data_IF_612037889803
#
_entry.id   IF_612037889803
#
_cell.length_a   1.000
_cell.length_b   1.000
_cell.length_c   1.000
_cell.angle_alpha   90.00
_cell.angle_beta   90.00
_cell.angle_gamma   90.00
#
_symmetry.space_group_name_H-M   'P 1'
#
loop_
_entity.id
_entity.type
_entity.pdbx_description
1 polymer ?
#
# COMPACT_ATOMS: atom_id res chain seq x y z
N UNK A 1 -1.29 -16.21 -46.25
CA UNK A 1 0.14 -17.25 -46.32
C UNK A 1 0.23 -17.86 -45.66
N UNK A 2 0.03 -19.12 -46.02
CA UNK A 2 -0.60 -20.44 -45.54
C UNK A 2 0.30 -21.28 -44.33
N UNK A 3 0.01 -21.65 -43.63
CA UNK A 3 0.46 -23.06 -42.50
C UNK A 3 1.04 -23.92 -42.92
N UNK A 4 2.01 -23.87 -43.98
CA UNK A 4 2.58 -25.28 -44.45
C UNK A 4 3.77 -25.56 -44.49
N UNK A 5 4.35 -24.16 -44.32
CA UNK A 5 6.11 -24.63 -44.26
C UNK A 5 6.96 -24.42 -42.95
N UNK A 6 6.47 -24.65 -41.70
CA UNK A 6 7.34 -25.34 -41.24
C UNK A 6 7.59 -26.65 -40.97
N UNK A 7 6.92 -27.71 -41.57
CA UNK A 7 7.09 -29.19 -41.60
C UNK A 7 8.11 -29.51 -42.43
N UNK A 8 9.04 -29.22 -43.11
CA UNK A 8 10.27 -29.39 -43.84
C UNK A 8 11.63 -29.67 -43.52
N UNK A 9 12.24 -29.37 -41.95
CA UNK A 9 13.15 -29.13 -42.28
C UNK A 9 13.97 -29.64 -41.18
N UNK A 10 13.26 -30.69 -40.56
CA UNK A 10 13.33 -32.16 -39.81
C UNK A 10 13.31 -33.50 -40.26
N UNK A 11 14.18 -33.78 -41.61
CA UNK A 11 13.89 -35.21 -42.17
C UNK A 11 15.54 -35.05 -42.68
N UNK A 12 16.28 -34.92 -42.12
CA UNK A 12 17.97 -35.66 -42.97
C UNK A 12 19.65 -35.24 -41.69
N UNK A 13 18.91 -36.73 -41.25
CA UNK A 13 20.70 -37.11 -41.19
C UNK A 13 20.59 -38.16 -40.18
N UNK A 14 20.41 -39.54 -40.39
CA UNK A 14 20.08 -41.10 -39.91
C UNK A 14 21.44 -41.55 -40.47
N UNK A 15 22.54 -41.27 -39.82
CA UNK A 15 23.28 -43.20 -40.28
C UNK A 15 24.67 -43.04 -38.99
N UNK A 16 24.80 -44.20 -38.31
CA UNK A 16 25.90 -44.72 -37.98
C UNK A 16 26.73 -43.73 -37.08
N UNK A 17 26.91 -44.98 -36.08
CA UNK A 17 27.69 -45.98 -35.22
C UNK A 17 27.63 -46.17 -33.84
N UNK A 18 26.98 -47.83 -34.00
CA UNK A 18 27.36 -48.62 -32.39
C UNK A 18 28.36 -48.05 -31.62
N UNK A 19 28.43 -47.37 -30.49
CA UNK A 19 28.96 -47.48 -29.56
C UNK A 19 28.34 -47.81 -27.87
N UNK A 20 28.44 -48.74 -27.07
CA UNK A 20 27.85 -49.09 -25.96
C UNK A 20 29.03 -48.34 -24.77
N UNK A 21 28.36 -47.47 -24.70
CA UNK A 21 28.06 -46.65 -23.75
C UNK A 21 27.28 -46.38 -22.71
N UNK A 22 27.59 -47.19 -21.29
CA UNK A 22 26.76 -47.73 -20.04
C UNK A 22 26.99 -46.30 -19.23
N UNK A 23 26.07 -45.67 -19.53
CA UNK A 23 25.50 -44.47 -18.48
C UNK A 23 25.13 -44.67 -17.03
N UNK A 24 25.86 -44.61 -15.94
CA UNK A 24 24.85 -44.92 -14.92
C UNK A 24 24.38 -43.53 -14.41
N UNK A 25 22.64 -43.51 -14.69
CA UNK A 25 22.15 -42.52 -13.96
C UNK A 25 22.27 -42.70 -12.39
N UNK A 26 22.87 -41.83 -11.93
CA UNK A 26 23.04 -41.54 -10.70
C UNK A 26 21.63 -40.76 -11.04
N UNK A 27 20.47 -41.15 -10.09
CA UNK A 27 19.40 -40.87 -9.73
C UNK A 27 19.95 -39.54 -8.63
N UNK A 28 19.84 -38.71 -8.81
CA UNK A 28 19.74 -37.57 -7.62
C UNK A 28 18.71 -37.25 -7.23
N UNK A 29 18.11 -38.29 -6.06
CA UNK A 29 17.08 -37.81 -5.42
C UNK A 29 17.02 -36.47 -4.97
N UNK A 30 16.47 -35.52 -5.53
CA UNK A 30 16.20 -33.94 -5.08
C UNK A 30 15.35 -33.90 -4.45
N UNK A 31 15.76 -34.08 -2.90
CA UNK A 31 15.19 -34.53 -1.85
C UNK A 31 14.54 -32.91 -1.41
N UNK A 32 13.41 -32.42 -2.25
CA UNK A 32 12.97 -31.27 -2.13
C UNK A 32 12.09 -31.13 -0.79
N UNK A 33 12.91 -29.60 0.12
CA UNK A 33 12.63 -29.51 1.41
C UNK A 33 11.52 -28.93 1.17
N UNK A 34 10.17 -29.83 1.27
CA UNK A 34 8.90 -29.16 1.27
C UNK A 34 8.63 -28.42 2.86
N UNK A 35 9.94 -27.69 2.93
CA UNK A 35 9.71 -26.42 3.84
C UNK A 35 7.62 -25.76 4.11
N UNK A 36 7.40 -26.23 5.17
CA UNK A 36 5.92 -26.30 5.40
C UNK A 36 6.01 -24.38 5.37
N UNK A 37 5.76 -23.71 3.58
CA UNK A 37 5.21 -22.72 3.19
C UNK A 37 4.20 -21.62 3.73
N UNK A 38 3.91 -21.16 4.80
CA UNK A 38 2.74 -20.15 5.39
C UNK A 38 2.38 -19.66 4.02
N UNK A 39 1.16 -19.67 4.20
CA UNK A 39 -0.01 -19.01 3.15
C UNK A 39 0.37 -17.31 3.40
N UNK A 40 1.11 -16.63 4.06
CA UNK A 40 1.27 -15.42 3.94
C UNK A 40 2.37 -15.27 2.90
N UNK A 41 3.61 -16.34 3.10
CA UNK A 41 4.78 -16.10 2.18
C UNK A 41 4.85 -15.23 1.31
N UNK A 42 4.10 -15.66 0.27
CA UNK A 42 4.08 -14.96 -1.05
C UNK A 42 3.87 -13.07 -1.00
N UNK A 43 2.52 -12.70 -0.14
CA UNK A 43 2.30 -12.11 -0.20
C UNK A 43 3.27 -10.98 0.79
N UNK A 44 3.48 -11.65 1.34
CA UNK A 44 4.71 -10.88 2.50
C UNK A 44 6.08 -10.78 1.48
N UNK A 45 6.41 -11.30 0.54
CA UNK A 45 7.73 -10.76 -0.30
C UNK A 45 6.93 -10.06 -1.31
N UNK A 46 5.95 -10.19 -1.96
CA UNK A 46 5.04 -9.15 -2.66
C UNK A 46 5.39 -7.53 -2.14
N UNK A 47 4.81 -7.33 -1.15
CA UNK A 47 4.72 -6.14 0.15
C UNK A 47 6.25 -5.68 0.08
N UNK A 48 7.28 -7.08 0.45
CA UNK A 48 9.16 -6.18 0.53
C UNK A 48 9.25 -5.90 -0.34
N UNK A 49 9.20 -6.51 -1.82
CA UNK A 49 9.79 -5.81 -2.99
C UNK A 49 8.94 -4.50 -3.42
N UNK A 50 7.98 -4.89 -3.29
CA UNK A 50 7.38 -3.14 -3.76
C UNK A 50 7.66 -2.42 -2.80
N UNK A 51 7.92 -2.56 -1.46
CA UNK A 51 8.51 -1.56 -0.69
C UNK A 51 9.96 -0.99 -1.09
N UNK A 52 10.90 -2.30 -1.55
CA UNK A 52 12.15 -1.96 -1.81
C UNK A 52 11.91 -1.31 -2.81
N UNK A 53 11.23 -1.86 -4.19
CA UNK A 53 10.94 -0.63 -5.26
C UNK A 53 10.56 0.79 -5.01
N UNK A 54 10.00 0.95 -4.26
CA UNK A 54 9.35 2.34 -3.85
C UNK A 54 10.16 3.38 -3.43
N UNK A 55 11.07 2.68 -2.23
CA UNK A 55 12.44 3.16 -1.21
C UNK A 55 13.62 3.83 -2.58
N UNK A 56 13.79 2.87 -3.78
CA UNK A 56 14.46 3.25 -4.45
C UNK A 56 14.30 4.03 -5.54
N UNK A 57 12.95 4.18 -6.11
CA UNK A 57 12.47 4.75 -7.38
C UNK A 57 11.22 5.44 -7.41
N UNK A 58 10.44 5.52 -6.09
CA UNK A 58 9.78 6.72 -5.74
C UNK A 58 10.34 8.31 -4.51
N UNK A 59 10.51 9.35 -5.18
CA UNK A 59 11.07 10.35 -4.32
C UNK A 59 9.49 10.90 -3.48
N UNK A 60 8.72 11.08 -4.48
CA UNK A 60 7.57 11.61 -4.35
C UNK A 60 6.60 11.32 -5.04
N UNK A 61 5.33 11.73 -4.65
CA UNK A 61 4.10 11.41 -4.94
C UNK A 61 2.91 12.60 -5.16
N UNK A 62 2.00 12.84 -5.86
CA UNK A 62 0.37 13.51 -5.83
C UNK A 62 -0.49 12.51 -6.01
N UNK A 63 -1.40 12.62 -5.36
CA UNK A 63 -2.49 11.57 -5.41
C UNK A 63 -4.03 12.58 -4.91
N UNK A 64 -5.67 11.78 -5.46
CA UNK A 64 -6.55 11.93 -4.69
C UNK A 64 -6.70 10.92 -3.38
N UNK A 65 -6.19 11.31 -2.59
CA UNK A 65 -6.27 9.73 -1.71
C UNK A 65 -7.70 9.83 -1.29
N UNK A 66 -8.60 8.93 -1.19
CA UNK A 66 -10.21 8.50 -1.00
C UNK A 66 -10.25 7.29 0.31
N UNK A 67 -10.43 7.62 1.36
CA UNK A 67 -10.63 7.40 2.90
C UNK A 67 -12.13 7.14 3.33
N UNK A 68 -11.78 6.40 3.67
CA UNK A 68 -12.99 5.84 5.25
C UNK A 68 -12.55 4.54 6.10
N UNK A 69 -12.88 5.26 7.27
CA UNK A 69 -12.18 4.07 8.80
C UNK A 69 -13.47 4.56 9.14
N UNK A 70 -13.40 3.20 10.42
CA UNK A 70 -14.45 3.25 11.53
C UNK A 70 -13.79 3.52 12.25
N UNK A 71 -14.38 4.77 13.44
CA UNK A 71 -13.82 5.28 14.55
C UNK A 71 -15.09 5.37 15.71
N UNK A 72 -14.75 4.81 16.49
CA UNK A 72 -15.71 4.61 17.72
C UNK A 72 -16.88 4.05 17.29
N UNK A 73 -17.21 3.30 16.39
CA UNK A 73 -18.05 2.01 16.24
C UNK A 73 -18.81 2.99 14.88
N UNK A 74 -18.56 4.23 14.31
CA UNK A 74 -19.32 4.67 13.65
C UNK A 74 -18.39 4.87 12.20
N UNK A 75 -19.01 4.72 11.08
CA UNK A 75 -18.36 4.28 9.66
C UNK A 75 -19.15 5.85 8.58
N UNK A 76 -18.25 6.82 8.79
CA UNK A 76 -18.95 8.33 8.60
C UNK A 76 -18.51 8.16 6.58
N UNK A 77 -18.59 9.37 5.81
CA UNK A 77 -18.63 9.13 4.72
C UNK A 77 -17.30 9.23 4.32
N UNK A 78 -16.70 9.04 2.92
CA UNK A 78 -15.83 9.22 2.47
C UNK A 78 -15.19 10.29 2.39
N UNK A 79 -14.21 10.56 2.99
CA UNK A 79 -13.12 12.01 2.66
C UNK A 79 -11.89 11.87 1.66
N UNK A 80 -12.01 12.63 0.80
CA UNK A 80 -11.67 13.13 -0.66
C UNK A 80 -10.86 13.85 -0.31
N UNK A 81 -9.42 13.88 -0.65
CA UNK A 81 -7.77 14.78 0.13
C UNK A 81 -7.49 14.86 -1.03
N UNK A 82 -6.88 15.76 -1.58
CA UNK A 82 -5.46 15.94 -2.82
C UNK A 82 -4.46 15.82 -1.71
N UNK A 83 -3.54 14.98 -2.04
CA UNK A 83 -2.43 14.93 -1.19
C UNK A 83 -0.93 15.00 -2.14
N UNK A 84 0.02 15.81 -1.09
CA UNK A 84 1.29 15.47 -1.82
C UNK A 84 2.33 15.13 -1.05
N UNK A 85 2.84 14.04 -1.14
CA UNK A 85 3.71 12.94 -0.08
C UNK A 85 5.61 13.17 -0.77
N UNK A 86 6.13 13.07 0.24
CA UNK A 86 7.86 13.60 0.28
C UNK A 86 7.85 12.26 0.73
N UNK A 87 8.51 11.33 0.11
CA UNK A 87 9.29 9.58 1.03
C UNK A 87 10.38 10.26 1.51
N UNK A 88 10.95 9.71 2.98
CA UNK A 88 11.98 9.41 3.54
C UNK A 88 12.66 8.94 3.07
N UNK A 89 14.15 9.68 2.91
CA UNK A 89 14.93 8.85 2.29
C UNK A 89 16.14 9.26 3.07
N UNK A 90 17.08 7.87 3.62
CA UNK A 90 18.15 8.11 4.39
C UNK A 90 19.66 7.90 3.32
N UNK A 91 20.79 8.33 3.58
CA UNK A 91 22.33 8.52 3.28
C UNK A 91 23.04 7.78 4.22
N UNK A 92 23.91 6.68 3.98
CA UNK A 92 24.43 6.08 5.39
C UNK A 92 24.15 6.00 6.55
N UNK A 93 22.50 6.20 6.47
CA UNK A 93 21.85 5.47 8.01
C UNK A 93 22.08 7.13 8.71
N UNK A 94 22.27 8.12 7.77
CA UNK A 94 21.39 9.04 8.17
C UNK A 94 20.11 10.31 7.86
N UNK A 95 19.11 10.45 8.08
CA UNK A 95 18.42 11.05 7.18
C UNK A 95 19.07 12.38 6.24
N UNK A 96 18.41 12.25 4.79
CA UNK A 96 18.97 12.84 4.14
C UNK A 96 17.78 13.68 3.22
N UNK A 97 16.58 13.07 3.49
CA UNK A 97 15.36 13.65 3.15
C UNK A 97 14.21 13.34 3.80
N UNK A 98 14.21 14.52 5.02
CA UNK A 98 12.77 14.20 5.74
C UNK A 98 11.45 14.03 4.63
N UNK A 99 10.61 12.87 5.42
CA UNK A 99 9.14 12.79 5.03
C UNK A 99 8.35 14.26 5.51
N UNK A 100 7.73 14.56 4.04
CA UNK A 100 6.64 15.87 4.05
C UNK A 100 5.20 15.30 3.28
N UNK A 101 4.50 15.75 4.16
CA UNK A 101 2.91 15.60 3.92
C UNK A 101 2.25 16.75 4.00
N UNK A 102 1.65 17.23 2.75
CA UNK A 102 0.60 18.02 2.44
C UNK A 102 -0.89 17.52 2.16
N UNK A 103 -1.84 18.14 2.75
CA UNK A 103 -3.26 17.71 2.53
C UNK A 103 -4.24 18.54 2.24
N UNK A 104 -4.86 18.67 1.56
CA UNK A 104 -6.26 19.34 1.25
C UNK A 104 -7.29 18.71 1.10
N UNK A 105 -8.30 18.81 2.15
CA UNK A 105 -9.48 18.06 2.16
C UNK A 105 -10.51 18.69 1.09
N UNK A 106 -11.10 17.74 0.15
CA UNK A 106 -12.08 18.29 -1.12
C UNK A 106 -13.36 17.88 -0.45
N UNK A 107 -13.38 16.63 0.02
CA UNK A 107 -15.02 16.05 0.62
C UNK A 107 -15.05 15.94 1.85
N UNK A 108 -15.70 15.36 2.84
CA UNK A 108 -17.03 16.05 3.27
C UNK A 108 -17.03 17.84 3.19
N UNK A 109 -18.14 18.32 3.06
CA UNK A 109 -18.29 19.87 2.69
C UNK A 109 -18.28 20.55 4.41
N UNK A 110 -17.95 19.66 5.39
CA UNK A 110 -17.83 20.22 6.53
C UNK A 110 -16.19 20.28 6.88
N UNK A 111 -15.62 19.51 6.35
CA UNK A 111 -14.10 19.53 6.15
C UNK A 111 -13.51 20.10 5.16
N UNK A 112 -14.17 20.54 4.17
CA UNK A 112 -13.82 21.27 2.47
C UNK A 112 -12.88 22.10 2.77
N UNK A 113 -11.27 22.57 2.05
CA UNK A 113 -10.77 23.47 2.07
C UNK A 113 -9.56 23.57 2.90
N UNK A 114 -9.74 22.71 4.51
CA UNK A 114 -8.78 22.51 5.59
C UNK A 114 -7.77 21.96 4.69
N UNK A 115 -6.48 22.50 5.35
CA UNK A 115 -4.91 22.35 4.56
C UNK A 115 -4.46 21.61 6.56
N UNK A 116 -3.55 21.04 5.81
CA UNK A 116 -2.66 20.28 6.63
C UNK A 116 -1.41 20.04 6.46
N UNK A 117 -0.64 20.31 6.90
CA UNK A 117 1.56 20.35 6.57
C UNK A 117 1.87 19.67 7.70
N UNK A 118 2.88 18.40 7.38
CA UNK A 118 3.34 18.28 8.47
C UNK A 118 5.08 17.56 7.69
N UNK A 119 6.21 18.05 8.26
CA UNK A 119 7.32 17.76 7.73
C UNK A 119 8.50 17.12 9.18
N UNK A 120 8.87 15.53 8.36
CA UNK A 120 9.56 15.25 9.72
C UNK A 120 10.53 16.01 10.17
N UNK A 121 10.73 16.35 11.60
CA UNK A 121 12.08 16.75 12.17
C UNK A 121 11.38 17.99 11.95
N UNK A 122 10.74 18.67 11.53
CA UNK A 122 10.70 20.26 11.62
C UNK A 122 9.48 20.43 12.71
N UNK A 123 9.17 21.81 12.82
CA UNK A 123 8.06 22.19 13.64
C UNK A 123 7.55 21.52 14.76
N UNK A 124 8.98 21.41 16.01
CA UNK A 124 9.48 20.78 16.52
C UNK A 124 8.76 19.10 16.79
N UNK A 125 8.19 18.55 15.35
CA UNK A 125 7.12 17.36 15.16
C UNK A 125 5.89 17.88 15.01
N UNK A 126 5.25 18.65 15.13
CA UNK A 126 4.48 19.37 15.38
C UNK A 126 3.58 19.47 13.56
N UNK A 127 2.47 19.01 13.35
CA UNK A 127 1.53 19.78 11.92
C UNK A 127 1.28 20.71 12.20
N UNK A 128 1.49 21.68 11.03
CA UNK A 128 0.48 23.18 10.73
C UNK A 128 -0.34 22.78 10.26
N UNK A 129 -1.95 23.08 10.60
CA UNK A 129 -3.32 23.22 10.22
C UNK A 129 -4.22 24.41 10.07
N UNK A 130 -4.59 24.62 9.33
CA UNK A 130 -5.67 25.47 9.38
C UNK A 130 -7.64 25.34 8.81
N UNK A 131 -8.42 25.62 9.58
CA UNK A 131 -9.65 26.00 8.73
C UNK A 131 -10.06 26.18 7.63
N UNK A 132 -10.81 26.10 7.13
CA UNK A 132 -11.87 26.89 5.85
C UNK A 132 -13.12 28.06 5.58
N UNK A 133 -12.59 28.65 4.57
CA UNK A 133 -14.08 29.30 4.78
C UNK A 133 -13.74 30.73 6.12
N UNK A 134 -14.91 31.11 6.87
CA UNK A 134 -15.05 32.30 7.52
C UNK A 134 -14.46 31.41 9.31
N UNK A 135 -14.01 30.43 9.55
CA UNK A 135 -12.84 29.66 10.41
C UNK A 135 -11.62 29.68 10.09
N UNK A 136 -11.17 30.44 8.67
CA UNK A 136 -9.97 30.34 8.29
C UNK A 136 -9.44 31.75 8.90
N UNK A 137 -9.10 31.90 10.20
CA UNK A 137 -8.85 32.85 10.50
C UNK A 137 -7.34 32.61 11.61
N UNK A 138 -6.72 31.76 11.39
CA UNK A 138 -5.66 31.45 12.04
C UNK A 138 -4.98 30.08 11.75
N UNK A 139 -3.65 29.66 11.38
CA UNK A 139 -3.31 28.58 11.45
C UNK A 139 -2.94 28.23 13.22
N UNK A 140 -2.90 26.48 13.25
CA UNK A 140 -2.75 26.09 14.62
C UNK A 140 -1.38 25.03 14.41
N UNK A 141 -0.60 24.67 15.45
CA UNK A 141 0.44 23.59 15.71
C UNK A 141 0.08 22.45 16.46
N UNK A 142 -0.25 21.66 16.19
CA UNK A 142 -0.88 20.40 16.75
C UNK A 142 0.21 19.07 16.81
N UNK A 143 0.26 18.48 17.95
CA UNK A 143 1.06 17.22 18.05
C UNK A 143 0.38 15.97 17.08
N UNK A 144 0.67 15.58 15.75
CA UNK A 144 -0.14 14.66 14.98
C UNK A 144 -0.84 13.59 16.01
N UNK A 145 0.36 12.94 17.17
CA UNK A 145 -0.85 12.16 17.66
C UNK A 145 -1.72 12.48 19.09
N UNK A 146 -2.19 14.24 19.02
CA UNK A 146 -2.29 15.07 20.40
C UNK A 146 -4.17 14.34 19.81
N UNK A 147 -5.27 14.88 20.57
CA UNK A 147 -6.15 14.41 20.78
C UNK A 147 -6.95 15.51 19.93
N UNK A 148 -6.60 16.85 19.29
CA UNK A 148 -7.34 17.38 18.73
C UNK A 148 -6.60 16.72 17.15
N UNK A 149 -5.55 16.65 16.81
CA UNK A 149 -5.16 15.93 15.39
C UNK A 149 -5.75 14.53 15.12
N UNK A 150 -6.10 14.17 16.13
CA UNK A 150 -6.68 12.37 16.58
C UNK A 150 -8.12 12.16 16.28
N UNK A 151 -9.08 13.94 16.50
CA UNK A 151 -10.39 13.61 16.22
C UNK A 151 -10.85 13.36 14.93
N UNK A 152 -11.59 12.18 14.84
CA UNK A 152 -12.17 11.33 13.75
C UNK A 152 -10.81 10.91 12.66
N UNK A 153 -9.72 10.70 13.77
CA UNK A 153 -8.64 9.85 13.00
C UNK A 153 -8.30 8.03 13.36
N UNK A 154 -8.47 7.31 13.03
CA UNK A 154 -7.82 5.84 13.52
C UNK A 154 -5.99 6.21 13.57
N UNK A 155 -5.73 6.39 13.15
CA UNK A 155 -4.02 6.86 12.40
C UNK A 155 -3.94 7.80 12.51
N UNK A 156 -1.90 8.48 13.05
CA UNK A 156 -1.71 9.43 13.05
C UNK A 156 -1.40 10.21 11.68
N UNK A 157 -1.11 11.39 11.52
CA UNK A 157 -1.02 12.04 9.83
C UNK A 157 0.30 11.42 9.75
N UNK A 158 1.31 10.95 10.44
CA UNK A 158 2.42 10.43 10.13
C UNK A 158 2.72 8.67 9.67
N UNK A 159 1.67 8.50 9.98
CA UNK A 159 1.36 6.93 9.43
C UNK A 159 0.68 7.09 7.81
N UNK A 160 0.52 8.16 7.48
CA UNK A 160 0.11 8.03 6.03
C UNK A 160 1.18 8.08 4.95
N UNK A 161 0.95 7.52 3.46
CA UNK A 161 1.84 6.79 2.87
C UNK A 161 2.08 5.98 2.37
N UNK A 162 2.11 5.14 0.85
CA UNK A 162 2.48 4.05 0.03
C UNK A 162 3.43 3.21 0.96
N UNK A 163 4.25 3.58 1.63
CA UNK A 163 5.26 3.07 2.19
C UNK A 163 5.08 2.91 3.76
N UNK A 164 4.69 4.06 4.27
CA UNK A 164 3.73 3.75 5.76
C UNK A 164 2.49 2.01 5.76
N UNK A 165 1.86 2.14 4.69
CA UNK A 165 1.25 1.27 4.28
C UNK A 165 1.72 -0.31 4.49
N UNK A 166 2.88 -0.30 3.26
CA UNK A 166 3.56 -1.54 2.94
C UNK A 166 4.59 -1.63 3.94
N UNK A 167 4.41 -0.72 4.35
CA UNK A 167 5.45 -1.47 6.10
C UNK A 167 4.36 -2.12 7.09
N UNK A 168 3.01 -1.66 7.11
CA UNK A 168 2.36 -1.54 8.33
C UNK A 168 1.51 -3.24 7.66
N UNK A 169 1.45 -3.53 6.51
CA UNK A 169 0.76 -4.55 6.06
C UNK A 169 2.10 -5.62 6.05
N UNK A 170 3.16 -5.83 6.37
CA UNK A 170 4.52 -6.37 5.92
C UNK A 170 4.81 -6.83 7.36
N UNK A 171 4.42 -5.99 8.33
CA UNK A 171 4.63 -6.21 10.06
C UNK A 171 3.08 -6.68 10.34
N UNK A 172 2.03 -6.38 10.09
CA UNK A 172 0.76 -7.38 10.52
C UNK A 172 1.07 -8.52 10.38
N UNK A 173 1.03 -9.22 8.60
CA UNK A 173 1.13 -10.52 7.72
C UNK A 173 2.73 -11.14 8.36
N UNK A 174 3.50 -10.64 9.38
CA UNK A 174 4.87 -11.19 9.61
C UNK A 174 4.31 -11.74 11.26
N UNK A 175 3.74 -10.85 11.90
CA UNK A 175 2.80 -11.04 13.09
C UNK A 175 1.73 -12.20 12.92
N UNK A 176 1.07 -12.15 11.89
CA UNK A 176 -0.25 -13.27 11.78
C UNK A 176 0.59 -14.22 11.22
N UNK A 177 1.72 -14.36 10.92
CA UNK A 177 2.09 -15.71 10.09
C UNK A 177 2.68 -16.62 11.28
N UNK A 178 2.43 -16.45 12.79
CA UNK A 178 3.29 -17.36 13.42
C UNK A 178 1.88 -17.93 13.73
N UNK A 179 0.41 -17.91 13.23
CA UNK A 179 -0.66 -19.11 13.59
C UNK A 179 -1.17 -19.03 12.79
N UNK A 180 -2.20 -20.68 12.94
CA UNK A 180 -2.18 -21.24 11.71
C UNK A 180 -3.95 -20.08 11.54
N UNK A 181 -4.71 -20.71 10.27
CA UNK A 181 -6.15 -20.35 10.17
C UNK A 181 -6.40 -18.99 8.96
N UNK A 182 -4.96 -18.97 8.56
CA UNK A 182 -4.97 -17.37 7.42
C UNK A 182 -5.24 -18.62 5.94
N UNK A 183 -5.88 -17.88 5.13
CA UNK A 183 -6.14 -18.30 3.77
C UNK A 183 -5.63 -16.45 3.17
N UNK A 184 -5.09 -17.02 2.04
CA UNK A 184 -4.56 -16.10 1.07
C UNK A 184 -4.91 -16.27 -0.30
N UNK A 185 -5.30 -15.33 -1.20
CA UNK A 185 -6.18 -15.50 -2.76
C UNK A 185 -4.98 -14.56 -3.48
N UNK A 186 -4.66 -14.89 -4.57
CA UNK A 186 -4.44 -13.52 -5.42
C UNK A 186 -5.16 -13.38 -6.78
N UNK A 187 -5.50 -12.55 -6.98
CA UNK A 187 -6.71 -11.73 -8.21
C UNK A 187 -6.05 -11.16 -9.53
N UNK A 188 -5.83 -11.43 -10.81
CA UNK A 188 -5.12 -10.33 -11.88
C UNK A 188 -6.74 -10.29 -12.18
N UNK A 189 -5.94 -8.93 -13.12
CA UNK A 189 -7.03 -8.03 -13.94
C UNK A 189 -8.59 -7.00 -12.76
N UNK A 190 -7.73 -6.94 -11.91
CA UNK A 190 -8.53 -6.95 -10.91
C UNK A 190 -8.27 -5.29 -11.37
N UNK A 191 -9.09 -3.92 -11.33
CA UNK A 191 -9.26 -2.79 -11.15
C UNK A 191 -9.51 -1.75 -10.20
N UNK A 192 -8.25 -0.51 -10.25
CA UNK A 192 -8.92 0.83 -9.28
C UNK A 192 -9.16 1.61 -10.24
N UNK A 193 -10.24 2.20 -10.56
CA UNK A 193 -10.33 3.16 -11.85
C UNK A 193 -10.01 2.58 -13.07
N UNK A 194 -8.86 3.52 -13.77
CA UNK A 194 -8.17 2.59 -14.94
C UNK A 194 -6.89 2.07 -14.58
N UNK A 195 -6.47 1.97 -13.99
CA UNK A 195 -5.28 1.19 -13.81
C UNK A 195 -5.61 -0.07 -13.35
N UNK A 196 -5.14 -1.42 -13.77
CA UNK A 196 -4.99 -2.60 -13.84
C UNK A 196 -4.34 -2.91 -12.51
N UNK A 197 -4.48 -4.11 -12.06
CA UNK A 197 -3.86 -4.39 -10.31
C UNK A 197 -4.03 -5.58 -10.38
N UNK A 198 -3.29 -6.30 -9.47
CA UNK A 198 -3.35 -7.54 -8.37
C UNK A 198 -3.28 -7.34 -7.56
N UNK A 199 -4.89 -8.08 -6.91
CA UNK A 199 -5.56 -7.50 -5.83
C UNK A 199 -4.58 -9.35 -4.84
N UNK A 200 -4.43 -9.01 -3.44
CA UNK A 200 -4.01 -10.14 -2.74
C UNK A 200 -5.48 -9.80 -1.82
N UNK A 201 -6.11 -10.86 -1.57
CA UNK A 201 -7.22 -11.34 -0.43
C UNK A 201 -5.99 -12.18 0.83
N UNK A 202 -6.22 -11.29 2.21
CA UNK A 202 -6.08 -12.39 3.14
C UNK A 202 -7.51 -12.74 3.96
N UNK A 203 -7.84 -14.38 4.39
CA UNK A 203 -9.33 -13.72 4.93
C UNK A 203 -8.73 -14.95 6.32
N UNK A 204 -9.33 -14.47 7.35
CA UNK A 204 -8.78 -15.42 8.91
C UNK A 204 -10.57 -15.91 8.99
N UNK A 205 -10.73 -16.95 8.76
CA UNK A 205 -12.35 -17.24 8.75
C UNK A 205 -13.08 -16.75 10.68
N UNK A 206 -12.13 -17.58 11.38
CA UNK A 206 -12.16 -17.74 12.49
C UNK A 206 -11.95 -16.24 13.21
N UNK A 207 -12.30 -15.61 14.45
CA UNK A 207 -11.98 -14.67 15.11
C UNK A 207 -11.09 -15.33 16.44
N UNK A 208 -10.01 -14.61 16.28
CA UNK A 208 -8.73 -14.67 17.37
C UNK A 208 -8.18 -14.18 17.97
N UNK A 209 -7.72 -13.24 18.96
CA UNK A 209 -6.89 -12.45 19.31
C UNK A 209 -5.68 -12.02 18.97
N UNK A 210 -5.14 -12.68 17.84
CA UNK A 210 -3.53 -12.43 16.82
C UNK A 210 -4.70 -11.64 16.11
N UNK A 211 -5.05 -12.24 15.32
CA UNK A 211 -5.96 -11.67 14.34
C UNK A 211 -6.65 -10.37 13.80
N UNK A 212 -6.10 -8.84 13.14
CA UNK A 212 -6.99 -7.88 13.20
C UNK A 212 -7.81 -7.53 12.18
N UNK A 213 -8.07 -8.19 11.37
CA UNK A 213 -9.18 -8.24 10.44
C UNK A 213 -9.35 -9.82 10.35
N UNK A 214 -11.19 -9.87 9.43
CA UNK A 214 -11.69 -10.83 9.20
C UNK A 214 -10.99 -11.22 7.93
N UNK A 215 -11.02 -10.01 6.62
CA UNK A 215 -10.40 -10.26 5.32
C UNK A 215 -10.26 -8.61 5.25
N UNK A 216 -8.64 -8.61 4.11
CA UNK A 216 -7.99 -7.85 3.94
C UNK A 216 -7.92 -7.91 2.47
N UNK A 217 -8.03 -6.68 1.75
CA UNK A 217 -7.70 -7.02 0.41
C UNK A 217 -6.68 -5.93 0.01
N UNK A 218 -5.34 -6.03 -0.75
CA UNK A 218 -4.31 -4.91 -1.25
C UNK A 218 -4.30 -5.26 -2.98
N UNK A 219 -4.44 -3.90 -3.49
CA UNK A 219 -4.78 -3.77 -4.95
C UNK A 219 -3.41 -3.29 -5.23
N UNK A 220 -2.29 -3.95 -5.71
CA UNK A 220 -0.93 -3.76 -5.83
C UNK A 220 -1.64 -3.26 -7.44
N UNK A 221 -1.27 -1.77 -8.26
CA UNK A 221 -0.87 -1.68 -9.53
C UNK A 221 0.42 -2.30 -10.29
N UNK A 222 0.11 -2.76 -11.21
CA UNK A 222 0.37 -3.68 -12.18
C UNK A 222 1.58 -2.99 -13.16
N UNK A 223 1.51 -2.19 -13.08
CA UNK A 223 2.34 -0.82 -13.44
C UNK A 223 3.55 -0.65 -12.16
N UNK A 224 2.89 0.28 -11.41
CA UNK A 224 4.03 0.91 -10.59
C UNK A 224 4.47 -0.26 -9.38
N UNK A 225 3.75 -1.33 -9.33
CA UNK A 225 4.08 -2.34 -8.22
C UNK A 225 3.95 -2.06 -6.73
N UNK A 226 3.14 -0.49 -6.88
CA UNK A 226 2.47 0.04 -5.86
C UNK A 226 1.26 -0.38 -4.92
N UNK A 227 0.70 -0.67 -3.95
CA UNK A 227 -0.22 -0.58 -3.26
C UNK A 227 -1.12 0.58 -3.26
N UNK A 228 -2.10 1.10 -4.56
CA UNK A 228 -2.83 1.53 -4.73
C UNK A 228 -4.28 1.67 -4.33
N UNK A 229 -4.79 0.11 -3.40
CA UNK A 229 -5.96 0.48 -2.54
C UNK A 229 -5.56 -0.69 -1.48
N UNK A 230 -6.47 -0.17 -0.20
CA UNK A 230 -6.53 -1.14 0.87
C UNK A 230 -7.97 -0.91 1.27
N UNK A 231 -7.89 -2.35 1.68
CA UNK A 231 -9.38 -2.79 2.57
C UNK A 231 -9.57 -3.41 3.28
N UNK A 232 -9.91 -3.38 4.68
CA UNK A 232 -10.33 -4.59 5.32
C UNK A 232 -11.38 -4.51 5.80
N UNK A 233 -12.33 -5.70 6.52
CA UNK A 233 -13.46 -6.07 7.25
C UNK A 233 -13.15 -6.70 8.51
N UNK A 234 -13.53 -6.64 9.20
CA UNK A 234 -14.44 -7.33 10.91
C UNK A 234 -15.08 -7.95 10.71
N UNK A 235 -15.14 -9.24 11.64
CA UNK A 235 -16.17 -10.10 11.31
C UNK A 235 -17.40 -9.85 11.39
N UNK A 236 -18.10 -10.84 10.83
CA UNK A 236 -19.75 -10.02 11.02
C UNK A 236 -20.23 -10.30 12.62
N UNK A 237 -20.86 -9.29 12.74
CA UNK A 237 -21.58 -9.15 13.91
C UNK A 237 -23.00 -10.55 14.35
N UNK A 238 -23.53 -11.45 13.40
CA UNK A 238 -24.64 -12.12 13.37
C UNK A 238 -23.66 -13.67 12.77
N UNK A 239 -23.98 -14.56 13.69
CA UNK A 239 -23.04 -15.74 12.30
C UNK A 239 -24.02 -15.81 11.07
N UNK A 240 -23.36 -15.99 10.49
CA UNK A 240 -24.09 -16.05 8.79
C UNK A 240 -24.06 -14.24 8.46
N UNK A 241 -23.62 -13.59 8.55
CA UNK A 241 -23.88 -12.46 8.95
C UNK A 241 -23.15 -11.40 7.37
N UNK A 242 -22.82 -10.10 7.34
CA UNK A 242 -22.13 -9.74 6.30
C UNK A 242 -20.93 -9.70 7.11
N UNK A 243 -19.61 -8.87 6.73
CA UNK A 243 -18.78 -8.53 7.37
C UNK A 243 -18.83 -7.18 6.88
N UNK A 244 -18.31 -6.91 8.39
CA UNK A 244 -18.09 -5.33 8.35
C UNK A 244 -17.14 -4.34 8.14
N UNK A 245 -17.58 -3.53 7.18
CA UNK A 245 -16.27 -2.76 6.98
C UNK A 245 -15.42 -1.90 8.37
N UNK A 246 -14.45 -2.11 8.09
CA UNK A 246 -13.77 -1.27 9.01
C UNK A 246 -12.64 0.07 8.34
N UNK A 247 -12.08 -0.72 7.10
CA UNK A 247 -11.29 0.79 6.41
C UNK A 247 -11.20 0.39 4.68
N UNK A 248 -11.21 1.66 4.07
CA UNK A 248 -10.39 1.88 2.64
C UNK A 248 -9.70 3.15 2.81
N UNK A 249 -8.75 2.84 1.83
CA UNK A 249 -8.10 3.66 1.64
C UNK A 249 -8.11 3.32 -0.24
N UNK A 250 -7.55 4.69 -0.53
CA UNK A 250 -7.58 4.45 -2.26
C UNK A 250 -6.73 5.59 -2.70
N UNK A 251 -5.75 5.72 -3.54
CA UNK A 251 -4.66 6.62 -4.19
C UNK A 251 -5.31 6.34 -5.65
N UNK A 252 -6.39 7.47 -5.81
CA UNK A 252 -6.32 8.05 -6.91
C UNK A 252 -5.69 9.01 -8.19
N UNK A 253 -5.48 8.96 -9.31
CA UNK A 253 -4.80 9.66 -10.11
C UNK A 253 -3.20 10.08 -9.90
N UNK A 254 -2.54 8.78 -9.40
CA UNK A 254 -1.37 8.75 -8.59
C UNK A 254 -0.55 9.17 -9.56
N UNK A 255 0.63 10.01 -9.51
CA UNK A 255 1.18 10.42 -10.31
C UNK A 255 2.78 10.81 -9.46
N UNK A 256 3.78 9.93 -9.64
CA UNK A 256 4.77 9.33 -9.16
C UNK A 256 5.75 10.60 -9.62
N UNK A 257 6.95 10.84 -8.72
CA UNK A 257 8.50 11.81 -9.19
C UNK A 257 8.01 13.09 -9.82
N UNK A 258 6.65 13.62 -8.90
CA UNK A 258 6.67 15.03 -9.49
C UNK A 258 7.67 16.15 -9.16
N UNK A 259 8.50 16.32 -8.53
CA UNK A 259 9.91 17.02 -7.99
C UNK A 259 9.40 17.92 -7.05
N UNK A 260 8.25 17.44 -6.16
CA UNK A 260 8.10 18.57 -4.71
C UNK A 260 9.45 19.14 -4.15
N UNK A 261 9.47 19.89 -3.91
CA UNK A 261 9.89 21.01 -2.86
C UNK A 261 10.17 21.29 -2.09
N UNK A 262 10.44 21.73 -0.77
CA UNK A 262 10.53 22.19 0.61
C UNK A 262 9.26 23.52 0.28
N UNK A 263 9.24 24.08 -0.54
CA UNK A 263 7.75 24.77 -0.97
C UNK A 263 6.62 24.04 -1.03
N UNK A 264 6.36 23.08 -1.15
CA UNK A 264 5.34 21.99 -1.76
C UNK A 264 4.90 22.37 0.20
N UNK A 265 5.72 22.14 1.01
CA UNK A 265 5.83 21.07 2.40
C UNK A 265 5.35 23.11 3.34
N UNK A 266 5.31 24.41 2.98
CA UNK A 266 5.68 25.62 3.13
C UNK A 266 4.28 26.18 3.97
N UNK A 267 3.57 26.44 4.20
CA UNK A 267 2.63 26.67 5.16
C UNK A 267 2.06 28.33 4.38
N UNK A 268 3.61 29.15 4.32
CA UNK A 268 3.71 30.38 3.33
C UNK A 268 3.19 30.07 2.04
N UNK A 269 3.37 29.40 1.60
CA UNK A 269 3.25 28.98 0.16
C UNK A 269 2.12 29.79 -0.30
N UNK A 270 1.91 30.86 -1.54
CA UNK A 270 0.85 31.60 -1.86
C UNK A 270 -0.22 30.93 -2.40
N UNK A 271 0.23 29.64 -2.97
CA UNK A 271 -0.83 28.81 -3.72
C UNK A 271 -1.64 27.93 -2.94
N UNK A 272 -1.24 28.40 -1.54
CA UNK A 272 -2.27 27.26 -0.07
C UNK A 272 -2.80 28.58 0.38
N UNK A 273 -3.93 28.26 1.10
CA UNK A 273 -4.86 28.79 1.39
C UNK A 273 -4.82 29.02 3.22
N UNK A 274 -3.75 28.82 3.81
CA UNK A 274 -3.15 29.53 5.05
C UNK A 274 -3.09 30.77 5.40
N UNK A 275 -4.18 31.28 6.78
CA UNK A 275 -4.08 32.56 6.73
C UNK A 275 -2.64 33.53 7.23
#
# INVERSE_FOLDING_TARGET
MSTNEWIRFVRSFAKSTCGLLVVLCAASTAVGQTGNTHPLDPAIQIARQSLQQSQRSVQDYTATLVKRTRVNGELPEHQFMAVKIRNRKTMDGQLATPMGVYIKFLKPKDVEGREVIWVEGQNRGQLVAHESGFKNIMRVNLDPTGYLAMRGQKYPLTDIGIENLLLKIIDTAQNERNYDGTTVQAYRGARVGDRACTMIQVTHPVKQPHFSFYRAQVFFDDEYNLPIRYVSWTWPETEGGEPVLEEEYTYMHLKLNVSLTDRDFDPDNPDYNYP
#
